data_IF_071467335919
#
_entry.id   IF_071467335919
#
_cell.length_a   1.000
_cell.length_b   1.000
_cell.length_c   1.000
_cell.angle_alpha   90.00
_cell.angle_beta   90.00
_cell.angle_gamma   90.00
#
_symmetry.space_group_name_H-M   'P 1'
#
loop_
_entity.id
_entity.type
_entity.pdbx_description
1 polymer ?
#
# COMPACT_ATOMS: atom_id res chain seq x y z
N UNK A 1 10.70 15.94 -13.95
CA UNK A 1 11.15 14.94 -13.27
C UNK A 1 9.81 13.57 -13.87
N UNK A 2 8.52 13.53 -13.31
CA UNK A 2 7.32 12.56 -13.73
C UNK A 2 7.22 12.31 -15.41
N UNK A 3 7.17 13.54 -16.12
CA UNK A 3 7.35 13.33 -17.11
C UNK A 3 8.52 12.59 -18.10
N UNK A 4 9.84 12.81 -17.42
CA UNK A 4 11.28 12.48 -18.19
C UNK A 4 11.35 11.07 -17.61
N UNK A 5 10.87 10.55 -16.28
CA UNK A 5 10.78 9.41 -16.20
C UNK A 5 9.83 8.09 -17.08
N UNK A 6 8.74 9.03 -17.54
CA UNK A 6 7.83 7.99 -18.28
C UNK A 6 8.55 7.82 -19.68
N UNK A 7 9.19 9.11 -20.15
CA UNK A 7 9.64 9.13 -21.51
C UNK A 7 10.81 7.95 -21.35
N UNK A 8 11.72 7.93 -20.51
CA UNK A 8 13.02 6.90 -20.07
C UNK A 8 11.68 5.42 -20.43
N UNK A 9 11.21 5.41 -19.60
CA UNK A 9 10.41 4.18 -18.94
C UNK A 9 10.06 3.46 -20.42
N UNK A 10 9.08 4.49 -21.05
CA UNK A 10 8.57 3.68 -22.72
C UNK A 10 10.14 3.78 -24.10
N UNK A 11 10.81 4.50 -23.72
CA UNK A 11 12.16 4.08 -24.39
C UNK A 11 12.78 3.21 -23.89
N UNK A 12 13.03 2.57 -22.60
CA UNK A 12 13.39 1.21 -22.21
C UNK A 12 12.53 0.15 -22.73
N UNK A 13 11.57 0.58 -23.04
CA UNK A 13 10.00 -0.97 -23.20
C UNK A 13 9.68 -1.31 -21.94
N UNK A 14 9.84 -0.94 -20.75
CA UNK A 14 9.03 -1.08 -19.27
C UNK A 14 7.75 -0.37 -18.77
N UNK A 15 7.93 0.18 -19.70
CA UNK A 15 6.27 1.36 -19.41
C UNK A 15 5.28 0.58 -19.75
N UNK A 16 4.22 0.25 -18.95
CA UNK A 16 2.98 -0.55 -19.14
C UNK A 16 1.79 0.78 -19.32
N UNK A 17 1.09 0.92 -20.37
CA UNK A 17 0.48 1.86 -20.73
C UNK A 17 -0.97 1.68 -19.28
N UNK A 18 -1.29 2.40 -18.76
CA UNK A 18 -2.84 2.37 -18.37
C UNK A 18 -4.25 2.06 -19.00
N UNK A 19 -4.88 1.54 -18.45
CA UNK A 19 -6.29 1.23 -18.87
C UNK A 19 -6.77 2.52 -19.96
N UNK A 20 -7.61 2.09 -20.86
CA UNK A 20 -8.23 3.36 -21.60
C UNK A 20 -9.82 3.07 -21.60
N UNK A 21 -10.36 4.02 -20.72
CA UNK A 21 -12.03 4.29 -20.18
C UNK A 21 -12.45 5.31 -21.15
N UNK A 22 -13.68 4.37 -22.18
CA UNK A 22 -14.73 5.34 -23.02
C UNK A 22 -14.80 6.45 -22.12
N UNK A 23 -15.17 7.62 -22.52
CA UNK A 23 -15.67 8.86 -22.28
C UNK A 23 -16.91 8.75 -22.73
N UNK A 24 -18.22 9.59 -21.94
CA UNK A 24 -19.32 10.31 -22.79
C UNK A 24 -19.78 11.27 -23.23
N UNK A 25 -19.96 11.41 -24.11
CA UNK A 25 -20.57 12.59 -25.03
C UNK A 25 -21.84 13.76 -24.19
N UNK A 26 -22.57 12.66 -22.84
CA UNK A 26 -23.01 13.54 -21.98
C UNK A 26 -22.87 13.10 -20.89
N UNK A 27 -23.89 14.60 -20.08
CA UNK A 27 -23.52 14.45 -18.83
C UNK A 27 -24.31 13.83 -18.16
N UNK A 28 -24.04 12.82 -17.37
CA UNK A 28 -25.62 11.95 -16.61
C UNK A 28 -25.30 11.76 -14.90
N UNK A 29 -26.26 12.17 -14.51
CA UNK A 29 -27.12 12.22 -13.04
C UNK A 29 -27.07 10.72 -12.54
N UNK A 30 -26.71 10.39 -11.33
CA UNK A 30 -27.64 9.66 -10.33
C UNK A 30 -28.77 9.68 -9.64
N UNK A 31 -29.31 8.72 -10.38
CA UNK A 31 -31.16 8.84 -10.08
C UNK A 31 -31.67 7.66 -8.90
N UNK A 32 -30.49 7.11 -8.23
CA UNK A 32 -31.13 5.78 -7.48
C UNK A 32 -29.70 5.47 -6.38
N UNK A 33 -30.42 5.32 -5.32
CA UNK A 33 -28.93 5.05 -4.32
C UNK A 33 -28.87 3.72 -4.43
N UNK A 34 -28.80 2.46 -5.48
CA UNK A 34 -28.29 1.63 -5.70
C UNK A 34 -27.12 1.68 -6.71
N UNK A 35 -26.78 2.80 -7.02
CA UNK A 35 -25.59 3.15 -7.22
C UNK A 35 -24.69 3.00 -6.35
N UNK A 36 -24.66 3.29 -5.39
CA UNK A 36 -23.79 2.55 -4.27
C UNK A 36 -24.01 0.74 -3.62
N UNK A 37 -24.54 0.24 -3.91
CA UNK A 37 -24.88 -1.02 -3.34
C UNK A 37 -23.02 -1.58 -4.21
N UNK A 38 -22.95 -2.52 -3.70
CA UNK A 38 -21.86 -3.83 -3.21
C UNK A 38 -22.09 -4.82 -3.20
N UNK A 39 -22.61 -5.45 -2.26
CA UNK A 39 -22.86 -6.71 -1.16
C UNK A 39 -24.47 -7.39 -1.99
N UNK A 40 -25.55 -6.45 -1.70
CA UNK A 40 -26.67 -7.09 -2.31
C UNK A 40 -27.47 -5.89 -3.36
N UNK A 41 -28.15 -6.43 -4.14
CA UNK A 41 -29.19 -6.10 -5.28
C UNK A 41 -27.31 -6.02 -6.82
N UNK A 42 -28.55 -5.30 -7.64
CA UNK A 42 -27.58 -4.63 -8.73
C UNK A 42 -26.06 -3.88 -8.50
N UNK A 43 -25.08 -4.29 -8.85
CA UNK A 43 -24.01 -3.83 -8.82
C UNK A 43 -23.17 -3.31 -10.18
N UNK A 44 -23.12 -1.65 -9.97
CA UNK A 44 -22.79 -1.07 -11.31
C UNK A 44 -21.37 -1.34 -11.65
N UNK A 45 -21.22 -1.32 -12.76
CA UNK A 45 -19.52 -1.29 -13.30
C UNK A 45 -18.86 0.12 -12.39
N UNK A 46 -17.57 -0.61 -12.60
CA UNK A 46 -16.48 0.06 -11.48
C UNK A 46 -16.33 1.61 -12.33
N UNK A 47 -16.21 2.56 -11.68
CA UNK A 47 -15.99 4.31 -11.38
C UNK A 47 -14.56 3.85 -12.25
N UNK A 48 -14.29 5.03 -13.17
CA UNK A 48 -12.83 5.61 -13.50
C UNK A 48 -11.51 5.51 -12.38
N UNK A 49 -12.74 6.38 -11.79
CA UNK A 49 -11.77 6.37 -9.98
C UNK A 49 -11.22 5.63 -9.28
N UNK A 50 -12.46 4.81 -9.08
CA UNK A 50 -11.97 2.93 -8.35
C UNK A 50 -11.55 2.71 -9.21
N UNK A 51 -11.18 2.37 -10.80
CA UNK A 51 -10.40 1.52 -11.74
C UNK A 51 -9.00 2.28 -11.17
N UNK A 52 -8.93 4.05 -11.00
CA UNK A 52 -7.48 4.25 -11.11
C UNK A 52 -6.41 3.81 -9.68
N UNK A 53 -7.57 3.83 -8.58
CA UNK A 53 -7.18 3.73 -7.20
C UNK A 53 -6.81 1.89 -6.87
N UNK A 54 -7.78 1.23 -7.86
CA UNK A 54 -7.22 -0.25 -7.66
C UNK A 54 -5.88 -0.26 -8.42
N UNK A 55 -5.83 0.26 -9.73
CA UNK A 55 -4.51 -0.11 -10.13
C UNK A 55 -2.72 0.78 -9.98
N UNK A 56 -3.49 1.78 -8.87
CA UNK A 56 -2.03 2.57 -8.22
C UNK A 56 -1.49 1.53 -6.91
N UNK A 57 -2.63 1.15 -6.29
CA UNK A 57 -2.66 0.45 -4.90
C UNK A 57 -2.10 -1.01 -5.64
N UNK A 58 -2.10 -1.80 -6.87
CA UNK A 58 -1.40 -2.99 -7.06
C UNK A 58 -0.08 -2.84 -7.55
N UNK A 59 0.11 -1.27 -8.30
CA UNK A 59 1.47 -0.98 -8.22
C UNK A 59 2.31 -0.78 -7.11
N UNK A 60 1.81 -0.26 -6.24
CA UNK A 60 2.93 0.61 -4.98
C UNK A 60 2.70 -0.85 -4.38
N UNK A 61 1.75 -1.93 -3.99
CA UNK A 61 1.73 -3.32 -3.28
C UNK A 61 2.89 -4.11 -4.27
N UNK A 62 2.83 -4.18 -5.35
CA UNK A 62 4.06 -4.55 -5.81
C UNK A 62 5.08 -4.34 -5.77
N UNK A 63 5.75 -3.24 -5.65
CA UNK A 63 6.96 -2.45 -5.46
C UNK A 63 7.02 -2.73 -4.11
N UNK A 64 6.19 -2.47 -3.02
CA UNK A 64 6.73 -2.75 -1.41
C UNK A 64 6.86 -4.41 -1.72
N UNK A 65 6.31 -5.41 -2.21
CA UNK A 65 6.37 -7.30 -2.03
C UNK A 65 7.95 -7.23 -3.05
N UNK A 66 8.21 -6.53 -3.72
CA UNK A 66 9.50 -6.75 -4.42
C UNK A 66 10.86 -6.23 -3.59
N UNK A 67 10.66 -4.65 -2.69
CA UNK A 67 11.23 -4.04 -2.49
C UNK A 67 11.49 -5.06 -0.97
N UNK A 68 10.51 -5.47 -0.12
CA UNK A 68 10.81 -6.05 1.18
C UNK A 68 10.99 -7.27 0.55
N UNK A 69 10.70 -8.28 -0.57
CA UNK A 69 12.09 -9.73 -0.95
C UNK A 69 12.92 -9.19 -1.21
N UNK A 70 13.72 -8.35 -1.58
CA UNK A 70 14.88 -8.16 -1.49
C UNK A 70 15.55 -7.56 -0.27
N UNK A 71 15.25 -6.80 0.60
CA UNK A 71 15.42 -6.95 2.18
C UNK A 71 15.71 -8.24 3.16
N UNK A 72 14.68 -8.79 2.64
CA UNK A 72 14.50 -10.62 3.17
C UNK A 72 16.09 -11.41 2.73
N UNK A 73 16.50 -11.08 1.35
CA UNK A 73 17.38 -11.66 0.91
C UNK A 73 19.23 -11.40 1.68
N UNK A 74 19.05 -9.96 2.04
CA UNK A 74 20.13 -9.62 2.71
C UNK A 74 20.24 -9.42 4.19
N UNK A 75 19.06 -9.17 4.60
CA UNK A 75 18.74 -8.81 5.95
C UNK A 75 19.43 -10.23 7.22
N UNK A 76 20.21 -9.67 8.04
CA UNK A 76 20.92 -10.63 8.91
C UNK A 76 19.85 -11.11 10.19
N UNK A 77 18.93 -10.11 10.47
CA UNK A 77 18.05 -10.77 11.52
C UNK A 77 17.01 -11.22 11.05
N UNK A 78 17.19 -13.01 11.97
CA UNK A 78 15.80 -13.80 11.33
C UNK A 78 14.65 -12.94 11.99
N UNK A 79 14.61 -12.44 12.94
CA UNK A 79 13.13 -11.98 13.07
C UNK A 79 12.72 -10.98 11.96
N UNK A 80 13.56 -9.83 12.06
CA UNK A 80 13.45 -9.06 10.84
C UNK A 80 12.46 -9.88 9.70
N UNK A 81 13.59 -10.62 8.97
CA UNK A 81 13.63 -11.49 8.30
C UNK A 81 12.26 -12.13 7.93
N UNK A 82 11.61 -12.82 9.29
CA UNK A 82 10.56 -13.08 9.31
C UNK A 82 9.10 -12.30 9.21
N UNK A 83 9.45 -10.81 9.44
CA UNK A 83 8.29 -9.54 9.21
C UNK A 83 8.60 -9.45 8.18
N UNK A 84 9.61 -9.51 7.62
CA UNK A 84 9.30 -9.05 5.77
C UNK A 84 8.75 -10.19 5.26
N UNK A 85 8.80 -11.27 5.55
CA UNK A 85 8.56 -12.27 4.61
C UNK A 85 6.83 -12.21 4.73
N UNK A 86 6.00 -12.12 5.94
CA UNK A 86 5.20 -11.76 6.17
C UNK A 86 4.57 -10.52 5.87
N UNK A 87 5.50 -9.49 5.85
CA UNK A 87 4.57 -8.70 4.75
C UNK A 87 4.69 -8.82 3.38
N UNK A 88 5.32 -9.32 2.62
CA UNK A 88 5.41 -10.16 1.02
C UNK A 88 4.15 -10.76 0.85
N UNK A 89 3.64 -11.65 1.75
CA UNK A 89 2.65 -12.71 1.86
C UNK A 89 0.73 -11.27 2.01
N UNK A 90 0.88 -10.80 2.91
CA UNK A 90 0.03 -9.21 2.83
C UNK A 90 -0.03 -8.42 1.62
N UNK A 91 1.26 -8.21 1.21
CA UNK A 91 1.33 -7.21 -0.03
C UNK A 91 0.35 -8.35 -1.45
N UNK A 92 0.82 -9.68 -1.30
CA UNK A 92 0.45 -10.46 -2.29
C UNK A 92 -0.90 -10.83 -2.51
N UNK A 93 -1.57 -10.87 -0.96
CA UNK A 93 -2.79 -10.84 -0.68
C UNK A 93 -3.30 -9.53 -1.03
N UNK A 94 -2.81 -8.53 -1.14
CA UNK A 94 -3.60 -7.15 -1.38
C UNK A 94 -3.74 -7.03 -2.87
N UNK A 95 -2.84 -7.33 -3.54
CA UNK A 95 -2.72 -7.52 -4.98
C UNK A 95 -3.53 -8.38 -5.68
N UNK A 96 -4.30 -9.60 -5.23
CA UNK A 96 -4.81 -10.50 -5.58
C UNK A 96 -5.59 -10.14 -5.40
N UNK A 97 -6.37 -9.54 -4.16
CA UNK A 97 -7.56 -8.73 -4.36
C UNK A 97 -8.05 -7.90 -4.60
N UNK A 98 -7.52 -6.63 -5.00
CA UNK A 98 -7.51 -5.25 -6.19
C UNK A 98 -7.27 -6.10 -7.79
N UNK A 99 -6.44 -6.88 -8.07
CA UNK A 99 -6.22 -7.49 -9.19
C UNK A 99 -8.01 -8.37 -9.83
N UNK A 100 -8.64 -9.08 -8.91
CA UNK A 100 -9.74 -9.69 -8.70
C UNK A 100 -11.15 -9.00 -9.55
N UNK A 101 -10.81 -7.26 -8.94
CA UNK A 101 -12.38 -6.44 -9.30
C UNK A 101 -11.45 -6.12 -10.74
N UNK A 102 -10.88 -5.62 -11.30
CA UNK A 102 -10.33 -5.34 -12.51
C UNK A 102 -10.49 -6.29 -13.53
N UNK A 103 -10.24 -7.60 -13.47
CA UNK A 103 -10.50 -9.15 -13.89
C UNK A 103 -12.05 -8.54 -14.03
N UNK A 104 -12.90 -8.78 -13.03
CA UNK A 104 -14.24 -8.78 -13.19
C UNK A 104 -14.91 -7.92 -14.37
N UNK A 105 -13.89 -7.02 -14.60
CA UNK A 105 -14.34 -5.79 -14.90
C UNK A 105 -14.13 -5.52 -16.42
N UNK A 106 -13.58 -7.28 -16.91
CA UNK A 106 -12.44 -6.73 -18.26
C UNK A 106 -10.64 -5.78 -18.00
N UNK A 107 -10.86 -5.69 -17.01
CA UNK A 107 -10.08 -4.46 -17.07
C UNK A 107 -8.78 -5.28 -16.77
N UNK A 108 -7.12 -4.61 -17.74
CA UNK A 108 -6.06 -5.55 -17.90
C UNK A 108 -5.25 -4.86 -16.41
N UNK A 109 -4.54 -6.17 -15.29
CA UNK A 109 -4.08 -5.65 -14.46
C UNK A 109 -2.61 -5.18 -14.51
N UNK A 110 -2.18 -4.33 -14.09
CA UNK A 110 -0.63 -3.91 -13.97
C UNK A 110 0.19 -4.71 -13.74
N UNK A 111 1.29 -4.94 -14.67
CA UNK A 111 2.06 -5.55 -14.42
C UNK A 111 2.93 -5.91 -12.79
N UNK A 112 3.38 -7.39 -12.48
CA UNK A 112 4.01 -6.70 -10.90
C UNK A 112 5.54 -6.66 -10.91
N UNK A 113 6.09 -5.72 -10.28
CA UNK A 113 7.72 -5.54 -9.97
C UNK A 113 8.00 -6.78 -9.67
N UNK A 114 7.44 -8.08 -9.29
CA UNK A 114 8.67 -9.09 -8.52
C UNK A 114 9.88 -9.86 -9.64
N UNK A 115 9.94 -9.60 -10.56
CA UNK A 115 10.74 -9.87 -11.63
C UNK A 115 11.89 -8.83 -11.64
N UNK A 116 11.94 -7.74 -10.58
CA UNK A 116 13.10 -7.05 -10.55
C UNK A 116 13.62 -7.28 -9.22
N UNK A 117 13.66 -8.18 -8.58
CA UNK A 117 14.34 -8.90 -7.21
C UNK A 117 15.64 -9.51 -7.93
N UNK A 118 16.87 -9.06 -8.01
CA UNK A 118 17.84 -9.91 -8.16
C UNK A 118 18.69 -11.23 -7.79
N UNK A 119 19.37 -11.58 -7.78
CA UNK A 119 19.93 -12.77 -7.25
C UNK A 119 20.66 -12.50 -5.98
N UNK A 120 21.16 -11.02 -5.83
CA UNK A 120 22.60 -10.32 -4.81
C UNK A 120 21.92 -10.62 -3.63
N UNK A 121 22.36 -11.69 -3.05
CA UNK A 121 21.96 -12.20 -1.79
C UNK A 121 23.35 -12.02 -0.68
N UNK A 122 24.16 -11.57 -0.79
CA UNK A 122 25.30 -11.61 -0.09
C UNK A 122 25.75 -10.00 0.43
N UNK A 123 25.23 -8.89 -0.51
CA UNK A 123 25.83 -7.72 -0.15
C UNK A 123 24.63 -6.84 0.35
N UNK A 124 24.52 -6.45 1.90
CA UNK A 124 22.82 -5.67 2.09
C UNK A 124 23.44 -4.23 1.92
N UNK A 125 22.79 -3.36 0.61
CA UNK A 125 22.78 -2.01 0.83
C UNK A 125 22.37 -0.99 1.65
N UNK A 126 21.85 -1.59 2.78
CA UNK A 126 21.41 -0.59 3.97
C UNK A 126 21.54 -1.84 5.37
N UNK A 127 21.45 -1.35 6.36
CA UNK A 127 21.62 -1.37 8.12
C UNK A 127 20.18 -2.43 7.82
N UNK A 128 19.96 -3.55 8.99
CA UNK A 128 18.63 -3.70 9.37
C UNK A 128 17.91 -2.91 9.46
N UNK A 129 18.26 -1.94 10.55
CA UNK A 129 17.49 -1.00 11.27
C UNK A 129 17.16 0.13 10.03
N UNK A 130 17.72 0.30 8.75
CA UNK A 130 17.44 1.41 7.86
C UNK A 130 16.64 0.35 7.04
N UNK A 131 16.33 -0.67 6.58
CA UNK A 131 15.66 -1.41 5.55
C UNK A 131 13.98 -1.42 6.64
N UNK A 132 14.17 -2.21 8.14
CA UNK A 132 12.81 -2.23 8.76
C UNK A 132 12.31 -0.56 8.62
N UNK A 133 13.11 0.63 9.19
CA UNK A 133 12.60 1.79 8.74
C UNK A 133 11.91 2.27 7.58
N UNK A 134 12.40 1.79 6.72
CA UNK A 134 12.03 2.10 5.19
C UNK A 134 10.73 1.12 5.19
N UNK A 135 10.61 0.29 5.51
CA UNK A 135 10.06 -1.39 5.17
C UNK A 135 8.42 -0.54 6.52
N UNK A 136 8.64 0.12 7.42
CA UNK A 136 7.53 0.72 8.13
C UNK A 136 7.10 1.88 7.07
N UNK A 137 7.72 2.46 6.76
CA UNK A 137 7.68 3.97 6.10
C UNK A 137 6.31 3.39 5.01
N UNK A 138 6.98 2.60 4.46
CA UNK A 138 6.09 2.16 3.21
C UNK A 138 5.08 1.34 3.47
N UNK A 139 4.58 0.94 4.66
CA UNK A 139 3.38 0.00 5.00
C UNK A 139 2.48 1.78 5.83
N UNK A 140 2.95 2.75 6.36
CA UNK A 140 1.97 3.89 6.46
C UNK A 140 1.54 4.68 5.62
N UNK A 141 2.26 5.12 4.74
CA UNK A 141 2.35 5.53 3.52
C UNK A 141 1.01 4.58 3.04
N UNK A 142 1.16 3.36 3.14
CA UNK A 142 -0.28 2.68 2.55
C UNK A 142 -1.03 2.61 3.27
N UNK A 143 -1.43 2.87 4.32
CA UNK A 143 -2.78 3.26 5.47
C UNK A 143 -3.17 4.40 4.99
N UNK A 144 -2.29 5.88 4.38
CA UNK A 144 -3.10 6.78 3.98
C UNK A 144 -3.45 6.84 2.36
N UNK A 145 -2.81 5.90 1.87
CA UNK A 145 -3.48 5.36 0.43
C UNK A 145 -4.63 4.96 0.67
N UNK A 146 -4.78 3.70 1.34
CA UNK A 146 -6.30 3.52 1.34
C UNK A 146 -7.22 4.17 2.03
N UNK A 147 -6.72 4.60 2.81
CA UNK A 147 -8.05 5.74 3.33
C UNK A 147 -8.32 7.00 1.98
N UNK A 148 -7.54 7.17 1.43
CA UNK A 148 -7.61 8.25 0.07
C UNK A 148 -9.05 7.36 -0.62
N UNK A 149 -8.57 5.70 -1.10
CA UNK A 149 -8.92 5.35 -1.91
C UNK A 149 -10.74 4.50 -0.99
N UNK A 150 -10.63 4.94 -0.03
CA UNK A 150 -12.07 4.74 0.92
C UNK A 150 -12.92 6.22 0.96
N UNK A 151 -12.55 6.95 0.83
CA UNK A 151 -12.78 8.40 0.71
C UNK A 151 -13.09 9.23 -1.13
N UNK A 152 -12.36 7.99 -1.86
CA UNK A 152 -12.75 8.22 -3.16
C UNK A 152 -13.65 7.28 -4.00
N UNK A 153 -14.27 6.28 -3.49
CA UNK A 153 -14.57 5.67 -3.74
C UNK A 153 -15.84 5.26 -3.16
N UNK A 154 -17.06 5.04 -3.83
CA UNK A 154 -18.74 4.91 -3.27
C UNK A 154 -19.00 4.18 -3.39
N UNK A 155 -18.62 2.94 -4.25
CA UNK A 155 -19.48 1.79 -3.84
C UNK A 155 -18.73 1.19 -2.53
N UNK A 156 -20.21 0.48 -2.03
CA UNK A 156 -19.94 -0.34 -0.44
C UNK A 156 -18.83 -0.89 -0.60
N UNK A 157 -18.81 -2.27 -1.06
CA UNK A 157 -18.11 -3.11 -1.18
C UNK A 157 -16.68 -2.64 -1.57
N UNK A 158 -16.03 -1.86 -2.52
CA UNK A 158 -15.07 -1.01 -2.22
C UNK A 158 -14.36 -0.41 -0.58
N UNK A 159 -15.36 0.26 -0.24
CA UNK A 159 -15.17 1.29 0.45
C UNK A 159 -14.80 0.28 2.00
N UNK A 160 -15.56 -1.15 2.15
CA UNK A 160 -15.27 -1.97 3.12
C UNK A 160 -14.14 -3.02 2.48
N UNK A 161 -13.43 -3.19 1.11
CA UNK A 161 -12.41 -3.89 1.21
C UNK A 161 -11.37 -3.01 1.58
N UNK A 162 -11.02 -1.81 1.18
CA UNK A 162 -9.74 -0.92 1.69
C UNK A 162 -9.79 -1.10 3.24
N UNK A 163 -11.06 -0.64 3.83
CA UNK A 163 -11.10 -0.79 5.63
C UNK A 163 -10.74 -1.37 5.99
N UNK A 164 -10.93 -2.88 5.45
CA UNK A 164 -10.77 -4.29 5.91
C UNK A 164 -9.07 -4.36 5.79
N UNK A 165 -8.41 -4.02 4.60
CA UNK A 165 -6.89 -3.87 4.13
C UNK A 165 -6.22 -2.88 4.89
N UNK A 166 -6.96 -2.27 5.51
CA UNK A 166 -6.11 -0.65 6.17
C UNK A 166 -6.11 -1.14 7.59
N UNK A 167 -6.75 -1.71 8.29
CA UNK A 167 -6.78 -2.42 9.16
C UNK A 167 -5.71 -3.35 9.82
N UNK A 168 -5.68 -3.87 8.44
CA UNK A 168 -4.81 -5.01 8.65
C UNK A 168 -3.27 -4.98 8.36
N UNK A 169 -2.78 -3.95 7.79
CA UNK A 169 -1.67 -3.35 7.39
C UNK A 169 -0.92 -1.82 8.43
N UNK A 170 -2.26 -1.44 9.34
CA UNK A 170 -1.96 -0.78 10.37
C UNK A 170 -1.67 -1.82 11.97
N UNK A 171 -2.08 -3.07 11.96
CA UNK A 171 -1.28 -3.75 12.98
C UNK A 171 0.06 -4.38 12.34
N UNK A 172 0.07 -4.57 10.79
CA UNK A 172 1.26 -4.68 10.27
C UNK A 172 2.31 -4.05 11.21
N UNK A 173 2.48 -2.40 10.80
CA UNK A 173 2.79 -1.39 11.07
C UNK A 173 3.53 -1.30 12.54
N UNK A 174 2.24 -1.48 13.29
CA UNK A 174 2.55 -1.51 14.85
C UNK A 174 3.65 -2.74 15.28
N UNK A 175 3.43 -4.05 14.48
CA UNK A 175 4.28 -5.15 14.68
C UNK A 175 6.01 -5.01 14.57
N UNK A 176 6.34 -3.88 13.20
CA UNK A 176 7.71 -3.14 12.88
C UNK A 176 7.97 -2.35 13.72
N UNK A 177 7.09 -1.29 14.34
CA UNK A 177 7.53 -0.32 15.32
C UNK A 177 7.44 -0.95 16.44
N UNK A 178 7.30 -2.22 17.05
CA UNK A 178 7.44 -3.13 18.17
C UNK A 178 8.92 -3.48 18.30
N UNK A 179 8.81 -4.22 16.78
CA UNK A 179 11.04 -4.62 16.29
C UNK A 179 11.74 -3.66 16.72
N UNK A 180 11.51 -2.24 16.16
CA UNK A 180 12.18 -1.36 16.21
C UNK A 180 12.32 -0.81 17.43
N UNK A 181 11.32 -1.06 18.60
CA UNK A 181 11.62 -0.62 19.50
C UNK A 181 12.46 -1.77 20.46
N UNK A 182 12.33 -3.36 20.10
CA UNK A 182 12.88 -4.25 21.16
C UNK A 182 14.58 -3.69 20.47
N UNK A 183 14.23 -3.41 19.87
CA UNK A 183 16.18 -3.13 19.14
C UNK A 183 16.75 -1.69 19.62
N UNK A 184 15.93 -0.85 20.27
CA UNK A 184 16.58 0.17 20.55
C UNK A 184 16.84 1.10 19.29
N UNK A 185 15.92 0.96 18.09
CA UNK A 185 16.01 1.92 17.10
C UNK A 185 14.93 2.82 16.80
N UNK A 186 13.95 2.74 17.73
CA UNK A 186 12.91 3.55 17.98
C UNK A 186 13.17 5.07 18.40
N UNK A 187 13.30 6.05 17.41
CA UNK A 187 13.53 7.49 18.62
C UNK A 187 12.43 8.37 18.75
N UNK A 188 12.15 8.05 20.01
CA UNK A 188 10.95 9.00 20.81
C UNK A 188 10.68 10.30 19.89
N UNK A 189 10.11 10.48 19.18
CA UNK A 189 9.70 12.04 18.70
C UNK A 189 9.10 13.33 20.18
N UNK A 190 9.51 14.24 19.49
CA UNK A 190 9.16 15.53 20.51
C UNK A 190 7.91 15.25 21.45
N UNK A 191 7.85 15.16 22.24
CA UNK A 191 6.30 15.01 23.38
C UNK A 191 6.06 16.10 24.02
N UNK A 192 5.04 16.38 24.27
CA UNK A 192 4.69 17.47 24.84
C UNK A 192 4.75 17.25 26.32
N UNK A 193 5.19 18.44 27.22
CA UNK A 193 4.47 18.86 28.60
C UNK A 193 3.53 17.61 29.38
N UNK A 194 3.48 17.04 30.01
CA UNK A 194 2.79 16.32 30.85
C UNK A 194 1.92 17.68 32.03
N UNK A 195 1.29 18.17 31.87
CA UNK A 195 0.68 19.65 33.09
C UNK A 195 0.37 18.45 34.38
N UNK A 196 -0.22 17.34 34.06
CA UNK A 196 -0.57 16.84 35.13
C UNK A 196 0.56 16.26 35.91
N UNK A 197 1.50 15.30 35.21
CA UNK A 197 2.60 15.46 36.17
C UNK A 197 3.32 16.49 36.78
N UNK A 198 3.87 17.55 35.90
CA UNK A 198 4.08 18.88 36.45
C UNK A 198 3.48 19.56 37.43
N UNK A 199 2.25 19.29 37.49
CA UNK A 199 1.41 19.46 38.91
C UNK A 199 1.58 18.64 40.15
N UNK A 200 1.76 17.38 40.10
CA UNK A 200 1.43 16.01 41.20
C UNK A 200 2.98 16.07 41.96
N UNK A 201 3.92 16.03 40.64
CA UNK A 201 5.75 15.62 40.55
C UNK A 201 6.74 16.85 40.52
N UNK A 202 6.24 17.56 39.92
CA UNK A 202 7.13 18.94 39.53
C UNK A 202 8.11 19.68 40.47
N UNK A 203 8.01 19.27 41.71
CA UNK A 203 8.47 20.06 42.59
C UNK A 203 9.67 18.95 43.32
N UNK A 204 9.99 18.38 43.00
CA UNK A 204 11.73 17.29 43.02
C UNK A 204 12.53 18.31 42.54
#
# INVERSE_FOLDING_TARGET
>A
MHMQAITIAQQKGVYVSPPNIPTSDTVHFVKKDSFLNGWFGDKRPLLASEIAQFYANIERNALGAATILGFAQVVESKEIKAYLLKGNNIAQKHVSSFSNYLEKSYIPVPMGSDSYVTESSHVSPFSDKLMLFYTIGMITQGVAFYGMSIATSARRDITTLYAKHSGEIAFYAEEGIKLMIHNDWFEEPPRMVDRNDLIQNGRE
#
